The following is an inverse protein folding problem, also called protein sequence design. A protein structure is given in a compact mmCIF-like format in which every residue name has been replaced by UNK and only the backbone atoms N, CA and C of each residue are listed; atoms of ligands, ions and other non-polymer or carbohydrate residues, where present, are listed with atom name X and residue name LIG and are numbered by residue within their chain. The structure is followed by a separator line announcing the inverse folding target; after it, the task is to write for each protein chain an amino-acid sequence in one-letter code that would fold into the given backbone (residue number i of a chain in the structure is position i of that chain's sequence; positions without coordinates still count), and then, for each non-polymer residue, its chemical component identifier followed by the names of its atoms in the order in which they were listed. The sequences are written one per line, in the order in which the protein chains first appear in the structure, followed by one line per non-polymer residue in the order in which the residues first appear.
data_IF_882807998176
#
_entry.id   IF_882807998176
#
_cell.length_a   1.000
_cell.length_b   1.000
_cell.length_c   1.000
_cell.angle_alpha   90.00
_cell.angle_beta   90.00
_cell.angle_gamma   90.00
#
_symmetry.space_group_name_H-M   'P 1'
#
loop_
_entity.id
_entity.type
_entity.pdbx_description
1 polymer ?
#
# COMPACT_ATOMS: atom_id res chain seq x y z
N UNK A 1 -32.28 -30.60 4.17
CA UNK A 1 -32.15 -29.65 2.88
C UNK A 1 -30.96 -29.29 2.75
N UNK A 2 -30.27 -30.17 1.72
CA UNK A 2 -29.23 -30.32 1.38
C UNK A 2 -28.29 -28.50 0.42
N UNK A 3 -27.57 -27.91 1.21
CA UNK A 3 -26.80 -26.47 0.30
C UNK A 3 -25.82 -26.99 -0.50
N UNK A 4 -26.88 -26.94 -1.67
CA UNK A 4 -25.74 -27.05 -2.83
C UNK A 4 -26.42 -25.99 -4.07
N UNK A 5 -26.03 -24.76 -3.88
CA UNK A 5 -26.21 -23.62 -4.40
C UNK A 5 -25.33 -22.43 -4.42
N UNK A 6 -23.87 -22.35 -4.48
CA UNK A 6 -22.77 -21.24 -4.46
C UNK A 6 -21.73 -21.21 -5.60
N UNK A 7 -21.77 -22.05 -6.21
CA UNK A 7 -20.58 -22.39 -7.35
C UNK A 7 -20.92 -21.80 -8.51
N UNK A 8 -21.91 -21.06 -9.24
CA UNK A 8 -22.76 -21.22 -10.19
C UNK A 8 -21.80 -20.41 -11.76
N UNK A 9 -21.14 -19.39 -10.94
CA UNK A 9 -20.89 -18.31 -12.13
C UNK A 9 -19.32 -19.16 -13.09
N UNK A 10 -17.80 -19.75 -12.01
CA UNK A 10 -17.19 -20.55 -12.17
C UNK A 10 -17.01 -21.64 -13.22
N UNK A 11 -18.25 -22.58 -12.88
CA UNK A 11 -18.70 -23.50 -13.06
C UNK A 11 -19.47 -23.26 -14.85
N UNK A 12 -20.14 -22.53 -15.29
CA UNK A 12 -21.10 -22.26 -15.61
C UNK A 12 -20.90 -22.70 -17.59
N UNK A 13 -19.52 -22.28 -18.23
CA UNK A 13 -18.87 -22.17 -19.13
C UNK A 13 -18.65 -24.13 -19.48
N UNK A 14 -18.08 -24.26 -18.12
CA UNK A 14 -17.91 -26.10 -17.94
C UNK A 14 -18.67 -26.96 -18.10
N UNK A 15 -20.33 -26.36 -17.28
CA UNK A 15 -21.00 -27.48 -17.76
C UNK A 15 -21.80 -27.13 -18.70
N UNK A 16 -21.72 -26.37 -19.76
CA UNK A 16 -22.55 -26.07 -20.94
C UNK A 16 -21.70 -26.81 -21.90
N UNK A 17 -20.29 -26.62 -21.56
CA UNK A 17 -19.42 -27.33 -22.75
C UNK A 17 -19.26 -28.96 -22.33
N UNK A 18 -19.39 -29.26 -21.18
CA UNK A 18 -19.79 -30.80 -20.68
C UNK A 18 -20.72 -31.83 -21.16
N UNK A 19 -22.14 -30.61 -21.41
CA UNK A 19 -23.54 -31.38 -21.94
C UNK A 19 -23.90 -30.50 -22.68
N UNK A 20 -22.92 -30.08 -23.94
CA UNK A 20 -23.38 -29.65 -25.03
C UNK A 20 -22.66 -30.77 -25.93
N UNK A 21 -23.02 -30.42 -27.27
CA UNK A 21 -22.44 -30.99 -28.50
C UNK A 21 -21.26 -30.57 -29.07
N UNK A 22 -20.13 -29.62 -28.10
CA UNK A 22 -19.36 -29.09 -28.24
C UNK A 22 -18.28 -29.81 -27.38
N UNK A 23 -19.01 -31.16 -26.43
CA UNK A 23 -18.04 -31.85 -24.70
C UNK A 23 -16.56 -32.31 -25.44
N UNK A 24 -16.59 -32.90 -26.89
CA UNK A 24 -15.47 -33.13 -27.39
C UNK A 24 -14.47 -32.25 -28.03
N UNK A 25 -14.98 -31.18 -28.02
CA UNK A 25 -13.80 -29.58 -28.07
C UNK A 25 -13.53 -28.80 -26.98
N UNK A 26 -13.78 -29.59 -26.00
CA UNK A 26 -12.93 -28.61 -24.31
C UNK A 26 -11.67 -29.87 -23.90
N UNK A 27 -11.08 -28.56 -23.75
CA UNK A 27 -9.12 -28.76 -23.43
C UNK A 27 -9.33 -28.92 -21.74
N UNK A 28 -8.65 -29.58 -20.90
CA UNK A 28 -8.19 -29.20 -19.71
C UNK A 28 -6.74 -28.67 -19.72
N UNK A 29 -7.32 -27.52 -18.74
CA UNK A 29 -6.35 -26.47 -18.75
C UNK A 29 -6.99 -25.11 -19.50
N UNK A 30 -6.45 -23.70 -18.90
CA UNK A 30 -7.20 -22.79 -19.14
C UNK A 30 -5.65 -21.64 -19.82
N UNK A 31 -4.91 -22.50 -19.91
CA UNK A 31 -3.29 -21.67 -20.76
C UNK A 31 -2.98 -20.41 -19.37
N UNK A 32 -3.44 -20.39 -18.56
CA UNK A 32 -3.01 -18.85 -17.40
C UNK A 32 -2.46 -20.10 -16.15
N UNK A 33 -0.96 -18.92 -15.38
CA UNK A 33 -0.52 -19.44 -14.32
C UNK A 33 -1.62 -17.97 -13.69
N UNK A 34 -2.05 -19.04 -12.16
CA UNK A 34 -2.45 -18.10 -11.11
C UNK A 34 -1.50 -18.47 -10.19
N UNK A 35 -1.00 -17.63 -9.31
CA UNK A 35 0.13 -17.55 -7.82
C UNK A 35 -1.10 -17.85 -6.63
N UNK A 36 -1.78 -19.22 -7.05
CA UNK A 36 -1.99 -19.53 -5.68
C UNK A 36 -1.71 -20.14 -4.59
N UNK A 37 -1.72 -19.29 -3.08
CA UNK A 37 -1.09 -19.77 -2.12
C UNK A 37 -2.10 -19.82 -0.95
N UNK A 38 -2.67 -21.17 -0.54
CA UNK A 38 -3.98 -20.77 0.09
C UNK A 38 -3.50 -20.20 1.68
N UNK A 39 -2.59 -20.80 2.36
CA UNK A 39 -2.33 -20.12 3.53
C UNK A 39 -2.11 -18.81 3.71
N UNK A 40 -1.72 -17.62 2.45
CA UNK A 40 -2.00 -16.42 2.31
C UNK A 40 -2.94 -15.80 1.74
N UNK A 41 -3.60 -15.84 0.89
CA UNK A 41 -4.63 -15.85 -0.16
C UNK A 41 -6.05 -15.89 0.43
N UNK A 42 -6.19 -16.70 1.40
CA UNK A 42 -7.80 -17.51 1.94
C UNK A 42 -8.01 -16.58 2.95
N UNK A 43 -7.89 -15.42 3.09
CA UNK A 43 -8.12 -14.25 3.95
C UNK A 43 -9.48 -13.76 3.80
N UNK A 44 -10.02 -14.61 4.75
CA UNK A 44 -12.58 -14.31 4.36
C UNK A 44 -12.51 -12.57 5.24
N UNK A 45 -11.83 -12.47 5.65
CA UNK A 45 -12.33 -10.71 6.45
C UNK A 45 -13.20 -10.05 5.63
N UNK A 46 -11.80 -9.86 4.61
CA UNK A 46 -12.17 -8.51 3.49
C UNK A 46 -13.96 -9.05 2.61
N UNK A 47 -14.08 -10.19 2.49
CA UNK A 47 -14.94 -10.93 1.11
C UNK A 47 -16.23 -10.67 2.52
N UNK A 48 -16.18 -11.03 3.61
CA UNK A 48 -17.35 -10.84 4.01
C UNK A 48 -17.82 -9.50 4.44
N UNK A 49 -17.57 -8.72 3.90
CA UNK A 49 -17.80 -7.10 3.35
C UNK A 49 -18.68 -7.12 2.26
N UNK A 50 -18.47 -7.93 1.61
CA UNK A 50 -19.46 -7.85 -0.04
C UNK A 50 -20.45 -9.35 0.02
N UNK A 51 -20.05 -10.10 0.77
CA UNK A 51 -20.63 -11.32 -0.08
C UNK A 51 -20.40 -12.21 0.98
N UNK A 52 -21.71 -12.61 1.26
CA UNK A 52 -21.72 -14.30 2.61
C UNK A 52 -21.25 -15.13 2.58
N UNK A 53 -19.96 -15.11 1.91
CA UNK A 53 -18.99 -16.63 1.97
C UNK A 53 -18.07 -16.40 2.02
N UNK A 54 -16.84 -16.96 2.25
CA UNK A 54 -15.49 -17.15 2.31
C UNK A 54 -14.95 -17.25 1.24
N UNK A 55 -14.15 -16.37 0.61
CA UNK A 55 -13.24 -16.77 -0.85
C UNK A 55 -11.82 -16.65 -0.41
N UNK A 56 -11.42 -17.37 -1.69
CA UNK A 56 -9.95 -17.04 -1.50
C UNK A 56 -9.12 -16.00 -2.98
N UNK A 57 -8.41 -15.48 -2.61
CA UNK A 57 -7.50 -14.71 -4.21
C UNK A 57 -6.18 -15.36 -3.81
N UNK A 58 -5.67 -15.31 -5.34
CA UNK A 58 -4.23 -15.42 -5.87
C UNK A 58 -3.35 -14.56 -5.31
N UNK A 59 -1.99 -14.38 -4.78
CA UNK A 59 -1.39 -13.45 -4.56
C UNK A 59 -0.97 -12.72 -5.16
N UNK A 60 -0.50 -11.46 -5.39
CA UNK A 60 0.49 -10.74 -6.90
C UNK A 60 1.71 -11.37 -6.68
N UNK A 61 2.25 -11.39 -8.07
CA UNK A 61 3.81 -11.89 -8.64
C UNK A 61 4.87 -11.17 -7.86
N UNK A 62 5.77 -11.70 -7.48
CA UNK A 62 6.75 -10.27 -7.06
C UNK A 62 8.40 -11.02 -7.15
N UNK A 63 9.75 -10.43 -6.98
CA UNK A 63 10.73 -10.87 -6.79
C UNK A 63 10.81 -12.07 -6.39
N UNK A 64 10.49 -12.89 -5.56
CA UNK A 64 10.54 -14.43 -5.40
C UNK A 64 9.61 -15.39 -5.52
N UNK A 65 8.71 -14.80 -6.49
CA UNK A 65 8.06 -15.64 -7.31
C UNK A 65 7.99 -15.59 -8.60
N UNK A 66 8.87 -14.48 -9.25
CA UNK A 66 9.51 -14.56 -10.85
C UNK A 66 9.66 -15.94 -11.44
N UNK A 67 10.16 -16.98 -10.76
CA UNK A 67 10.79 -18.10 -11.60
C UNK A 67 9.20 -19.37 -12.10
N UNK A 68 8.04 -18.66 -11.20
CA UNK A 68 6.99 -19.67 -11.03
C UNK A 68 6.46 -19.32 -12.86
N UNK A 69 7.20 -18.01 -13.60
CA UNK A 69 6.48 -17.98 -14.92
C UNK A 69 7.43 -17.76 -16.22
N UNK A 70 8.74 -18.41 -15.34
CA UNK A 70 10.31 -18.85 -16.53
C UNK A 70 10.07 -19.28 -17.61
N UNK A 71 10.35 -18.92 -18.95
CA UNK A 71 10.33 -19.32 -20.02
C UNK A 71 9.73 -20.92 -20.23
N UNK A 72 10.93 -21.55 -19.84
CA UNK A 72 11.29 -22.77 -19.27
C UNK A 72 9.53 -23.65 -18.70
N UNK A 73 9.49 -23.17 -17.48
CA UNK A 73 7.81 -23.42 -16.88
C UNK A 73 6.92 -23.36 -17.88
N UNK A 74 6.39 -22.06 -18.59
CA UNK A 74 5.69 -21.50 -19.51
C UNK A 74 5.69 -22.58 -20.57
N UNK A 75 6.58 -22.84 -21.02
CA UNK A 75 6.82 -23.78 -22.04
C UNK A 75 6.25 -25.02 -22.06
N UNK A 76 6.54 -25.64 -20.25
CA UNK A 76 6.68 -26.91 -20.31
C UNK A 76 5.10 -27.13 -19.70
N UNK A 77 4.23 -25.94 -19.51
CA UNK A 77 2.72 -25.91 -19.11
C UNK A 77 2.05 -25.55 -20.14
N UNK A 78 2.37 -25.22 -21.65
CA UNK A 78 1.83 -24.29 -22.21
C UNK A 78 1.17 -23.66 -22.05
N UNK A 79 1.53 -22.08 -20.99
CA UNK A 79 1.45 -20.82 -20.32
C UNK A 79 1.33 -19.71 -21.29
N UNK A 80 0.34 -18.90 -21.39
CA UNK A 80 0.95 -17.50 -22.00
C UNK A 80 0.51 -16.76 -21.35
N UNK A 81 -0.61 -16.80 -20.11
CA UNK A 81 -0.90 -15.68 -19.55
C UNK A 81 -0.66 -15.94 -18.35
N UNK A 82 -0.75 -14.77 -17.05
CA UNK A 82 -0.37 -15.03 -15.66
C UNK A 82 -1.01 -13.71 -15.36
N UNK A 83 -1.76 -14.17 -13.91
CA UNK A 83 -2.27 -13.48 -12.84
C UNK A 83 -1.76 -13.62 -11.43
N UNK A 84 -2.13 -12.63 -10.63
CA UNK A 84 -2.44 -11.31 -10.79
C UNK A 84 -0.63 -10.90 -10.48
N UNK A 85 -0.61 -9.34 -10.86
CA UNK A 85 0.73 -8.57 -11.12
C UNK A 85 0.08 -6.96 -10.42
N UNK A 86 0.62 -6.28 -10.08
CA UNK A 86 0.63 -4.86 -8.96
C UNK A 86 1.48 -4.35 -9.02
N UNK A 87 1.80 -3.14 -9.88
CA UNK A 87 2.71 -2.54 -9.64
C UNK A 87 3.50 -1.78 -8.72
N UNK A 88 2.89 -1.40 -7.26
CA UNK A 88 2.77 -1.08 -5.94
C UNK A 88 3.41 -1.87 -5.42
N UNK A 89 2.97 -3.32 -5.71
CA UNK A 89 3.98 -4.46 -4.81
C UNK A 89 4.76 -4.72 -5.42
N UNK A 90 5.23 -5.08 -6.94
CA UNK A 90 6.29 -5.68 -7.81
C UNK A 90 6.64 -5.06 -8.99
N UNK A 91 6.97 -3.78 -9.31
CA UNK A 91 6.97 -3.44 -11.15
C UNK A 91 8.14 -4.69 -11.29
N UNK A 92 8.86 -4.92 -10.75
CA UNK A 92 10.28 -5.97 -10.96
C UNK A 92 9.36 -7.10 -11.57
N UNK A 93 8.30 -8.02 -11.11
CA UNK A 93 7.90 -9.12 -11.40
C UNK A 93 6.91 -8.28 -13.29
N UNK A 94 6.23 -7.65 -12.89
CA UNK A 94 6.15 -7.12 -14.40
C UNK A 94 7.08 -7.03 -15.69
N UNK A 95 8.12 -6.09 -14.94
CA UNK A 95 9.23 -6.26 -16.04
C UNK A 95 9.40 -7.42 -16.48
N UNK A 96 10.04 -8.45 -15.47
CA UNK A 96 10.63 -9.68 -16.10
C UNK A 96 9.61 -10.02 -16.75
N UNK A 97 8.23 -10.27 -17.02
CA UNK A 97 6.82 -10.89 -17.82
C UNK A 97 7.13 -10.39 -18.99
N UNK A 98 7.32 -8.58 -18.90
CA UNK A 98 7.76 -8.35 -20.62
C UNK A 98 8.73 -8.30 -21.24
N UNK A 99 9.81 -8.78 -20.50
CA UNK A 99 10.99 -8.78 -21.22
C UNK A 99 11.17 -10.33 -21.40
N UNK A 100 9.95 -11.44 -20.69
CA UNK A 100 9.66 -12.51 -21.11
C UNK A 100 8.68 -12.63 -22.30
N UNK A 101 8.02 -11.61 -22.47
CA UNK A 101 6.56 -11.88 -24.30
C UNK A 101 7.57 -11.07 -24.95
N UNK A 102 8.55 -10.14 -24.51
CA UNK A 102 9.08 -9.44 -25.93
C UNK A 102 10.61 -10.32 -26.12
N UNK A 103 10.69 -11.21 -25.64
CA UNK A 103 12.51 -11.97 -25.97
C UNK A 103 12.52 -12.28 -27.27
N UNK A 104 11.50 -12.05 -28.45
CA UNK A 104 12.08 -12.26 -29.71
C UNK A 104 12.51 -10.69 -30.58
N UNK A 105 12.48 -9.31 -29.69
CA UNK A 105 11.93 -7.98 -30.21
C UNK A 105 12.75 -7.40 -28.83
N UNK A 106 13.47 -7.63 -27.52
CA UNK A 106 14.10 -6.78 -26.54
C UNK A 106 14.30 -5.31 -26.69
N UNK A 107 14.77 -5.05 -27.71
CA UNK A 107 15.44 -3.92 -28.57
C UNK A 107 14.34 -3.13 -28.56
N UNK A 108 12.34 -3.24 -28.14
CA UNK A 108 11.43 -2.29 -28.15
C UNK A 108 11.53 -2.01 -26.77
N UNK A 109 11.77 -2.64 -25.88
CA UNK A 109 11.59 -2.57 -24.63
C UNK A 109 12.95 -1.20 -24.18
N UNK A 110 12.53 -0.13 -23.77
CA UNK A 110 13.65 1.00 -22.89
C UNK A 110 13.87 0.71 -21.57
N UNK A 111 14.35 -0.95 -21.59
CA UNK A 111 14.23 -1.01 -19.93
C UNK A 111 16.11 -0.34 -19.39
N UNK A 112 16.47 0.37 -19.74
CA UNK A 112 17.50 1.72 -19.76
C UNK A 112 17.12 3.04 -18.99
N UNK A 113 15.74 2.81 -19.45
CA UNK A 113 14.77 4.16 -19.21
C UNK A 113 14.65 4.02 -17.48
N UNK A 114 15.18 5.57 -16.91
CA UNK A 114 14.86 5.56 -15.73
C UNK A 114 13.59 4.95 -14.99
N UNK A 115 12.08 5.22 -15.77
CA UNK A 115 11.12 5.25 -15.68
C UNK A 115 10.87 3.73 -15.34
N UNK A 116 11.89 2.59 -16.02
CA UNK A 116 11.48 1.15 -16.05
C UNK A 116 11.19 0.11 -14.96
N UNK A 117 11.45 1.14 -13.74
CA UNK A 117 11.23 0.25 -12.72
C UNK A 117 10.51 1.06 -11.65
N UNK A 118 9.85 2.20 -12.35
CA UNK A 118 9.63 3.12 -11.70
C UNK A 118 7.45 3.19 -11.62
N UNK A 119 7.13 3.04 -11.00
CA UNK A 119 5.51 3.16 -10.97
C UNK A 119 4.38 4.27 -10.31
N UNK A 120 3.47 4.64 -10.97
CA UNK A 120 2.60 6.00 -10.70
C UNK A 120 1.23 5.48 -10.63
N UNK A 121 0.65 5.21 -9.57
CA UNK A 121 -0.79 5.09 -9.65
C UNK A 121 -1.79 6.69 -9.20
N UNK A 122 -2.31 7.05 -10.18
CA UNK A 122 -3.36 7.94 -9.64
C UNK A 122 -4.21 7.17 -8.50
N UNK A 123 -3.95 7.94 -7.47
CA UNK A 123 -5.34 7.49 -6.07
C UNK A 123 -6.61 8.62 -5.93
N UNK A 124 -6.19 9.60 -6.35
CA UNK A 124 -7.67 10.65 -6.14
C UNK A 124 -7.56 11.66 -7.51
N UNK A 125 -8.22 11.71 -8.27
CA UNK A 125 -8.98 13.23 -8.86
C UNK A 125 -9.93 13.69 -8.83
N UNK A 126 -9.61 15.21 -8.54
CA UNK A 126 -10.64 15.83 -8.09
C UNK A 126 -12.03 15.91 -9.05
N UNK A 127 -12.23 15.54 -10.08
CA UNK A 127 -13.05 15.34 -11.15
C UNK A 127 -14.35 13.95 -10.45
N UNK A 128 -13.36 13.15 -9.39
CA UNK A 128 -14.16 11.98 -9.46
C UNK A 128 -14.32 11.64 -8.00
N UNK A 129 -13.58 12.29 -6.88
CA UNK A 129 -13.65 11.54 -5.55
C UNK A 129 -13.71 13.10 -4.80
N UNK A 130 -13.45 14.16 -5.08
CA UNK A 130 -14.27 14.83 -4.11
C UNK A 130 -13.52 15.05 -2.63
N UNK A 131 -12.80 14.36 -2.08
CA UNK A 131 -12.40 14.13 -0.68
C UNK A 131 -12.09 14.83 -0.19
N UNK A 132 -13.14 15.77 1.10
CA UNK A 132 -12.92 16.91 1.72
C UNK A 132 -11.42 16.56 2.82
N UNK A 133 -11.49 15.62 3.25
CA UNK A 133 -10.23 14.38 4.02
C UNK A 133 -8.63 15.39 3.41
N UNK A 134 -8.78 14.52 2.02
CA UNK A 134 -7.43 15.08 1.00
C UNK A 134 -7.21 16.40 0.84
N UNK A 135 -8.30 17.22 -0.03
CA UNK A 135 -8.44 18.97 0.21
C UNK A 135 -8.10 19.46 1.62
N UNK A 136 -8.67 18.79 2.96
CA UNK A 136 -8.26 19.82 3.94
C UNK A 136 -6.54 19.62 4.64
N UNK A 137 -6.71 18.28 4.03
CA UNK A 137 -4.79 18.22 4.31
C UNK A 137 -3.62 18.72 3.27
N UNK A 138 -4.19 19.05 2.53
CA UNK A 138 -3.55 19.37 1.37
C UNK A 138 -3.13 21.11 1.14
N UNK A 139 -4.29 21.51 1.86
CA UNK A 139 -4.47 22.33 2.33
C UNK A 139 -3.67 23.14 3.41
N UNK A 140 -3.32 22.67 4.58
CA UNK A 140 -2.38 22.25 5.63
C UNK A 140 -0.85 22.45 6.04
N UNK A 141 -0.76 21.20 4.69
CA UNK A 141 0.55 20.66 4.40
C UNK A 141 1.14 21.98 3.24
N UNK A 142 0.23 22.92 2.63
CA UNK A 142 0.70 23.45 1.22
C UNK A 142 0.95 25.22 2.25
N UNK A 143 0.17 25.28 3.39
CA UNK A 143 0.30 26.35 4.25
C UNK A 143 1.57 25.97 5.11
N UNK A 144 1.87 25.13 5.36
CA UNK A 144 3.11 24.72 6.02
C UNK A 144 4.15 25.01 5.51
N UNK A 145 4.28 25.34 3.82
CA UNK A 145 5.47 25.45 2.70
C UNK A 145 5.58 27.02 2.62
N UNK A 146 4.75 28.07 3.39
CA UNK A 146 4.69 29.24 3.11
C UNK A 146 6.14 29.85 3.30
N UNK A 147 7.03 29.40 3.91
CA UNK A 147 8.55 29.87 4.56
C UNK A 147 9.14 29.66 3.34
N UNK A 148 8.72 28.37 2.31
CA UNK A 148 9.43 28.53 1.00
C UNK A 148 9.75 29.89 0.04
N UNK A 149 11.10 29.84 -0.09
CA UNK A 149 11.26 31.14 -1.15
C UNK A 149 10.46 31.18 -2.33
N UNK A 150 10.72 30.08 -2.86
CA UNK A 150 10.33 29.75 -4.21
C UNK A 150 8.40 29.69 -4.25
N UNK A 151 7.54 29.70 -2.91
CA UNK A 151 6.00 29.40 -2.60
C UNK A 151 5.61 30.41 -2.47
N UNK A 152 6.37 31.63 -1.84
CA UNK A 152 6.25 32.95 -1.18
C UNK A 152 5.11 33.74 -1.53
N UNK A 153 4.07 33.82 -0.65
CA UNK A 153 2.79 34.44 -1.64
C UNK A 153 1.59 33.75 -2.56
N UNK A 154 2.24 31.98 -2.59
CA UNK A 154 1.29 32.02 -2.87
C UNK A 154 0.23 31.37 -1.97
N UNK A 155 -1.17 31.34 -2.41
CA UNK A 155 -2.07 30.64 -1.87
C UNK A 155 -2.85 29.46 -2.63
N UNK A 156 -3.34 28.29 -1.56
CA UNK A 156 -3.92 27.70 -2.16
C UNK A 156 -5.07 27.66 -2.80
N UNK A 157 -5.52 26.88 -3.93
CA UNK A 157 -6.97 27.15 -4.32
C UNK A 157 -7.50 25.84 -4.40
N UNK A 158 -6.99 24.85 -5.17
CA UNK A 158 -7.66 23.71 -5.04
C UNK A 158 -6.61 22.28 -4.98
N UNK A 159 -6.86 21.11 -4.12
CA UNK A 159 -6.52 19.90 -5.04
C UNK A 159 -6.73 19.07 -6.11
N UNK A 160 -6.24 19.41 -7.14
CA UNK A 160 -5.99 18.77 -8.63
C UNK A 160 -6.32 17.02 -8.29
N UNK A 161 -5.22 16.40 -8.20
CA UNK A 161 -4.66 14.64 -7.95
C UNK A 161 -3.63 14.14 -7.09
N UNK A 162 -3.70 13.02 -6.35
CA UNK A 162 -2.66 12.27 -6.08
C UNK A 162 -2.46 11.30 -6.46
N UNK A 163 -0.88 11.01 -6.72
CA UNK A 163 -0.55 9.65 -6.57
C UNK A 163 -0.14 9.17 -5.75
N UNK A 164 0.13 7.57 -5.55
CA UNK A 164 1.24 6.58 -4.92
C UNK A 164 2.39 6.84 -6.29
N UNK A 165 3.24 6.99 -5.42
CA UNK A 165 4.51 6.66 -6.57
C UNK A 165 5.65 5.80 -5.71
N UNK A 166 6.14 4.73 -6.50
CA UNK A 166 7.11 4.03 -6.10
C UNK A 166 8.39 4.00 -6.78
N UNK A 167 9.43 4.47 -6.36
CA UNK A 167 10.89 4.12 -7.27
C UNK A 167 11.31 3.45 -8.16
N UNK A 168 11.54 1.98 -6.97
CA UNK A 168 11.39 0.68 -6.99
C UNK A 168 10.38 -0.21 -6.35
N UNK A 169 11.07 -1.74 -6.36
CA UNK A 169 10.05 -2.28 -5.52
C UNK A 169 10.73 -2.60 -3.78
N UNK A 170 12.01 -1.89 -3.93
CA UNK A 170 12.46 -2.35 -2.44
C UNK A 170 12.11 -0.12 -1.62
N UNK A 171 11.73 0.67 -2.57
CA UNK A 171 11.68 2.18 -1.69
C UNK A 171 10.28 1.87 -1.26
N UNK A 172 9.88 2.74 -0.60
CA UNK A 172 8.86 3.29 0.43
C UNK A 172 8.03 4.21 -0.62
N UNK A 173 6.35 4.02 -0.43
CA UNK A 173 5.74 4.78 -1.51
C UNK A 173 5.85 6.22 -0.85
N UNK A 174 5.79 6.77 -2.12
CA UNK A 174 5.54 8.60 -1.82
C UNK A 174 4.24 8.61 -2.47
N UNK A 175 4.24 10.12 -2.12
CA UNK A 175 3.07 10.81 -2.69
C UNK A 175 2.80 12.14 -3.36
N UNK A 176 3.01 11.82 -4.51
CA UNK A 176 2.93 13.11 -5.64
C UNK A 176 1.76 13.52 -5.60
N UNK A 177 1.66 15.01 -5.33
CA UNK A 177 0.38 15.72 -5.28
C UNK A 177 0.29 17.21 -6.13
N UNK A 178 -0.80 16.96 -7.11
CA UNK A 178 -1.02 18.43 -7.97
C UNK A 178 -1.85 19.66 -7.21
N UNK A 179 -1.30 20.93 -7.28
CA UNK A 179 -1.98 21.68 -6.46
C UNK A 179 -2.08 22.81 -7.24
N UNK A 180 -3.19 23.62 -7.55
CA UNK A 180 -3.44 24.94 -8.43
C UNK A 180 -3.33 25.55 -7.22
N UNK A 181 -2.25 26.57 -7.22
CA UNK A 181 -1.77 28.07 -6.47
C UNK A 181 -2.08 29.05 -7.27
N UNK A 182 -2.85 30.14 -6.29
CA UNK A 182 -2.89 31.52 -7.05
C UNK A 182 -1.10 32.31 -6.72
N UNK A 183 -0.52 32.38 -7.45
CA UNK A 183 0.70 33.22 -6.61
C UNK A 183 0.85 34.47 -7.89
N UNK A 184 1.17 35.66 -7.43
CA UNK A 184 1.12 36.90 -7.63
C UNK A 184 -0.19 36.78 -9.16
N UNK A 185 -1.43 36.95 -8.45
CA UNK A 185 -2.84 37.07 -9.42
C UNK A 185 -2.34 35.94 -10.45
N UNK A 186 -1.47 34.71 -10.73
CA UNK A 186 -1.61 33.98 -11.72
C UNK A 186 -2.07 32.55 -11.15
N UNK A 187 -3.14 31.48 -11.48
CA UNK A 187 -2.97 30.48 -11.29
C UNK A 187 -1.99 29.46 -12.08
N UNK A 188 -0.96 28.84 -11.19
CA UNK A 188 0.36 27.93 -11.49
C UNK A 188 -0.55 26.78 -11.15
N UNK A 189 -0.06 25.20 -11.45
CA UNK A 189 -0.15 23.92 -10.96
C UNK A 189 1.42 23.61 -10.69
N UNK A 190 1.42 23.41 -9.63
CA UNK A 190 2.62 22.75 -8.68
C UNK A 190 2.55 21.57 -8.06
N UNK A 191 3.49 20.88 -8.58
CA UNK A 191 3.58 19.30 -8.00
C UNK A 191 4.88 19.48 -6.43
N UNK A 192 3.92 18.76 -6.05
CA UNK A 192 4.82 18.04 -4.83
C UNK A 192 5.07 16.82 -4.19
N UNK A 193 6.53 16.21 -4.25
CA UNK A 193 6.44 15.08 -3.76
C UNK A 193 6.45 15.03 -2.01
N UNK A 194 6.12 13.71 -1.65
CA UNK A 194 5.63 14.23 -0.31
C UNK A 194 5.96 12.83 0.26
N UNK A 195 7.00 13.01 1.62
CA UNK A 195 7.57 11.70 1.89
C UNK A 195 6.55 11.60 3.91
N UNK A 196 6.07 10.60 3.80
CA UNK A 196 5.45 10.14 5.01
C UNK A 196 6.10 10.03 6.28
N UNK A 197 6.50 10.22 7.41
CA UNK A 197 7.59 10.32 8.42
C UNK A 197 6.73 9.27 9.18
N UNK A 198 7.57 8.16 9.53
CA UNK A 198 7.54 7.11 10.45
C UNK A 198 8.10 7.62 11.99
N UNK A 199 7.65 7.79 13.20
CA UNK A 199 8.04 7.63 14.23
C UNK A 199 8.24 6.81 15.10
N UNK A 200 9.78 5.46 14.95
CA UNK A 200 9.31 4.75 15.69
C UNK A 200 10.51 4.29 16.32
N UNK A 201 10.29 3.61 17.70
CA UNK A 201 11.58 2.99 18.41
C UNK A 201 11.25 1.44 18.36
N UNK A 202 12.43 0.95 18.53
CA UNK A 202 12.85 -0.45 19.42
C UNK A 202 13.78 -0.67 20.11
N UNK A 203 13.47 -1.71 20.86
CA UNK A 203 14.03 -1.92 22.26
C UNK A 203 14.84 -3.08 21.96
N UNK A 204 14.99 -3.61 21.29
CA UNK A 204 15.89 -5.13 21.06
C UNK A 204 15.57 -6.18 21.84
N UNK A 205 14.32 -6.52 22.03
CA UNK A 205 13.35 -7.58 22.43
C UNK A 205 12.87 -8.51 22.25
N UNK A 206 13.75 -10.11 22.10
CA UNK A 206 13.08 -10.98 21.52
C UNK A 206 11.97 -11.88 22.85
N UNK A 207 10.94 -11.97 21.74
CA UNK A 207 9.51 -12.89 22.02
C UNK A 207 8.91 -14.11 21.76
N UNK A 208 8.79 -15.04 22.34
CA UNK A 208 9.08 -16.34 22.13
C UNK A 208 9.70 -16.80 21.31
N UNK A 209 11.20 -16.50 20.93
CA UNK A 209 12.15 -16.42 19.71
C UNK A 209 11.73 -15.97 18.38
N UNK A 210 11.10 -14.88 18.76
CA UNK A 210 10.72 -13.62 17.61
C UNK A 210 11.50 -12.72 18.41
N UNK A 211 11.80 -11.64 16.68
CA UNK A 211 12.09 -10.23 16.87
C UNK A 211 11.72 -9.72 15.61
N UNK A 212 11.10 -8.35 16.51
CA UNK A 212 10.20 -7.33 15.61
C UNK A 212 11.07 -6.50 15.11
N UNK A 213 10.98 -6.80 13.65
CA UNK A 213 11.95 -5.78 12.67
C UNK A 213 10.98 -4.75 12.36
N UNK A 214 9.94 -4.03 12.24
CA UNK A 214 9.05 -2.95 12.49
C UNK A 214 7.50 -3.01 12.77
N UNK A 215 7.46 -2.13 12.98
CA UNK A 215 6.73 -1.44 13.32
C UNK A 215 5.47 -0.40 12.51
N UNK A 216 3.88 -0.62 11.73
CA UNK A 216 3.79 0.26 11.00
C UNK A 216 2.25 0.48 11.02
N UNK A 217 1.70 1.78 11.17
CA UNK A 217 0.45 2.09 11.02
C UNK A 217 0.13 2.62 10.48
N UNK A 218 -1.51 2.20 9.44
CA UNK A 218 -1.93 2.57 8.20
C UNK A 218 -3.77 2.23 8.69
N UNK A 219 -4.36 2.67 7.26
CA UNK A 219 -5.70 1.53 7.39
C UNK A 219 -5.61 1.39 6.22
N UNK A 220 -7.00 1.02 5.62
CA UNK A 220 -7.71 0.04 4.74
C UNK A 220 -6.52 -1.01 4.37
N UNK A 221 -6.45 -2.43 4.85
CA UNK A 221 -5.57 -3.22 5.13
C UNK A 221 -5.58 -4.30 4.29
N UNK A 222 -4.64 -4.60 3.02
CA UNK A 222 -5.30 -5.63 2.71
C UNK A 222 -4.02 -7.15 3.17
N UNK A 223 -5.03 -7.65 4.00
CA UNK A 223 -4.52 -9.24 4.62
C UNK A 223 -3.67 -10.07 3.84
N UNK A 224 -4.04 -10.20 1.95
CA UNK A 224 -3.72 -10.98 1.71
C UNK A 224 -2.12 -10.70 1.11
N UNK A 225 -1.70 -9.45 0.52
CA UNK A 225 -0.47 -8.88 0.40
C UNK A 225 0.12 -7.79 1.65
N UNK A 226 -0.22 -7.89 2.63
CA UNK A 226 0.11 -7.74 4.17
C UNK A 226 0.57 -6.15 3.63
N UNK A 227 -0.80 -5.15 3.11
CA UNK A 227 0.20 -3.89 2.91
C UNK A 227 -0.84 -2.96 3.42
N UNK A 228 -0.90 -2.09 3.23
CA UNK A 228 -2.05 -0.72 3.73
C UNK A 228 -2.09 0.02 2.05
N UNK A 229 -4.00 -0.32 1.64
CA UNK A 229 -4.05 0.40 0.72
C UNK A 229 -4.79 2.18 0.74
N UNK A 230 -4.64 2.87 1.42
CA UNK A 230 -4.29 3.70 1.56
C UNK A 230 -3.10 4.03 1.53
N UNK A 231 -2.63 4.31 0.46
CA UNK A 231 -1.57 4.96 -0.23
C UNK A 231 -0.87 6.24 0.42
N UNK A 232 -1.81 7.53 0.50
CA UNK A 232 -1.26 8.48 1.11
C UNK A 232 -1.17 8.35 2.14
N UNK A 233 -1.41 7.64 3.36
CA UNK A 233 -1.08 7.39 4.77
C UNK A 233 -2.19 8.84 5.69
N UNK A 234 -3.09 9.48 5.10
CA UNK A 234 -3.71 9.98 5.64
C UNK A 234 -5.33 9.68 6.49
N UNK A 235 -4.78 8.90 7.73
CA UNK A 235 -5.96 8.31 8.82
C UNK A 235 -6.90 9.65 8.86
N UNK A 236 -8.22 8.50 9.03
CA UNK A 236 -9.30 9.86 9.57
C UNK A 236 -9.83 9.14 10.41
N UNK A 237 -10.78 9.75 11.83
CA UNK A 237 -11.82 9.32 12.71
C UNK A 237 -12.80 8.27 12.15
N UNK A 238 -12.85 8.15 10.86
CA UNK A 238 -14.01 7.30 10.32
C UNK A 238 -13.69 6.06 9.82
N UNK A 239 -12.29 5.81 10.14
CA UNK A 239 -11.35 4.70 9.35
C UNK A 239 -11.03 3.50 10.34
N UNK A 240 -11.17 2.62 10.21
CA UNK A 240 -10.52 1.16 11.01
C UNK A 240 -9.00 1.33 11.12
N UNK A 241 -8.06 2.12 12.15
CA UNK A 241 -6.75 2.08 12.22
C UNK A 241 -6.30 0.50 12.81
N UNK A 242 -4.98 0.71 11.84
CA UNK A 242 -4.61 -0.76 11.87
C UNK A 242 -2.71 -0.61 11.90
N UNK A 243 -2.56 -1.62 13.14
CA UNK A 243 -1.22 -1.45 13.16
C UNK A 243 -0.59 -2.41 12.72
N UNK A 244 0.58 -3.21 11.42
CA UNK A 244 1.26 -3.65 11.50
C UNK A 244 2.38 -4.50 11.58
N UNK A 245 2.71 -5.36 12.61
CA UNK A 245 4.07 -5.84 13.63
C UNK A 245 4.34 -6.81 11.94
N UNK A 246 5.59 -6.38 11.86
CA UNK A 246 6.60 -7.54 11.27
C UNK A 246 7.87 -8.33 12.27
N UNK A 247 7.27 -9.50 12.52
CA UNK A 247 8.77 -10.55 13.04
C UNK A 247 9.41 -11.41 12.51
N UNK A 248 10.18 -11.69 12.68
CA UNK A 248 11.29 -12.86 12.17
C UNK A 248 11.66 -13.86 13.16
N UNK A 249 11.24 -15.30 12.70
CA UNK A 249 11.57 -16.02 14.34
C UNK A 249 13.66 -16.17 13.96
N UNK A 250 13.27 -16.51 14.93
CA UNK A 250 15.47 -16.89 15.13
C UNK A 250 16.08 -18.19 14.87
N UNK A 251 16.58 -18.22 14.62
CA UNK A 251 17.60 -20.00 14.17
C UNK A 251 17.82 -20.25 15.15
N UNK A 252 17.08 -21.81 15.64
CA UNK A 252 17.46 -22.21 16.93
C UNK A 252 16.44 -22.16 17.88
N UNK A 253 15.30 -21.42 17.76
CA UNK A 253 13.86 -21.63 18.76
C UNK A 253 13.21 -22.26 18.01
N UNK A 254 12.89 -23.46 19.18
CA UNK A 254 12.41 -24.55 19.28
C UNK A 254 10.91 -24.33 19.07
N UNK A 255 10.06 -23.18 18.47
CA UNK A 255 8.72 -23.49 18.31
C UNK A 255 8.30 -24.40 17.28
N UNK A 256 7.37 -25.32 17.88
CA UNK A 256 6.89 -26.37 16.73
C UNK A 256 5.60 -25.78 16.19
N UNK A 257 5.52 -24.92 16.31
CA UNK A 257 4.02 -24.16 15.69
C UNK A 257 4.15 -23.81 14.28
N UNK A 258 3.26 -23.58 13.58
CA UNK A 258 3.27 -23.29 12.40
C UNK A 258 3.31 -21.51 12.06
N UNK A 259 2.91 -20.88 13.13
CA UNK A 259 2.96 -19.32 13.48
C UNK A 259 4.24 -18.59 13.39
N UNK A 260 4.08 -17.87 12.95
CA UNK A 260 4.87 -16.49 12.47
C UNK A 260 5.34 -15.58 13.14
N UNK A 261 4.27 -15.16 14.47
CA UNK A 261 4.49 -14.32 15.27
C UNK A 261 4.25 -14.58 16.93
N UNK A 262 4.55 -13.97 18.17
CA UNK A 262 4.48 -14.57 19.42
C UNK A 262 2.70 -13.77 19.48
N UNK A 263 2.48 -13.96 20.73
CA UNK A 263 1.53 -13.35 21.54
C UNK A 263 2.07 -11.67 21.82
N UNK A 264 1.07 -10.86 21.49
CA UNK A 264 1.67 -9.59 22.35
C UNK A 264 0.55 -8.75 22.55
N UNK A 265 0.19 -7.42 23.50
CA UNK A 265 -0.59 -6.39 23.63
C UNK A 265 -0.02 -5.08 22.85
N UNK A 266 -0.94 -4.50 22.27
CA UNK A 266 -0.89 -3.04 22.13
C UNK A 266 -1.94 -2.29 22.59
N UNK A 267 -0.92 -1.46 23.45
CA UNK A 267 -1.31 -0.91 24.19
C UNK A 267 -1.22 1.02 23.42
N UNK A 268 -2.45 1.29 22.86
CA UNK A 268 -2.65 2.86 22.19
C UNK A 268 -3.15 3.83 23.22
N UNK A 269 -1.91 4.61 23.43
CA UNK A 269 -2.31 5.87 24.16
C UNK A 269 -2.78 7.21 23.22
N UNK A 270 -4.27 7.44 23.77
CA UNK A 270 -4.65 8.95 23.00
C UNK A 270 -4.03 10.13 23.09
N UNK A 271 -4.49 11.11 22.34
CA UNK A 271 -4.04 12.68 22.61
C UNK A 271 -3.97 13.15 24.05
N UNK A 272 -5.59 12.50 24.33
CA UNK A 272 -5.79 12.91 25.58
C UNK A 272 -5.34 12.53 27.46
N UNK A 273 -4.07 11.35 26.77
CA UNK A 273 -3.12 10.50 27.45
C UNK A 273 -4.29 9.04 28.20
N UNK A 274 -5.46 8.86 27.52
CA UNK A 274 -6.10 7.72 27.74
C UNK A 274 -5.74 6.41 27.37
N UNK A 275 -5.30 5.56 27.64
CA UNK A 275 -4.71 4.01 27.13
C UNK A 275 -5.49 3.08 27.05
N UNK A 276 -5.62 2.71 26.18
CA UNK A 276 -6.73 0.96 25.65
C UNK A 276 -5.87 0.20 25.02
N UNK A 277 -5.29 -1.32 25.87
CA UNK A 277 -5.29 -2.15 25.49
C UNK A 277 -5.92 -3.14 25.11
N UNK A 278 -5.27 -3.92 23.83
CA UNK A 278 -5.80 -4.65 22.65
C UNK A 278 -4.65 -6.08 22.88
N UNK A 279 -5.30 -7.18 23.28
CA UNK A 279 -4.31 -8.36 23.11
C UNK A 279 -4.48 -9.14 21.25
N UNK A 280 -3.30 -9.31 21.24
CA UNK A 280 -3.21 -9.66 19.77
C UNK A 280 -2.67 -11.05 19.46
N UNK A 281 -3.07 -11.76 18.72
CA UNK A 281 -2.91 -13.24 19.00
C UNK A 281 -1.98 -13.75 17.90
N UNK A 282 -1.19 -14.72 17.84
CA UNK A 282 -0.13 -15.35 17.29
C UNK A 282 -0.85 -15.14 15.50
N UNK A 283 -0.21 -14.96 14.84
CA UNK A 283 -0.60 -14.97 13.73
C UNK A 283 -0.22 -16.17 12.69
N UNK A 284 -0.53 -16.47 11.33
CA UNK A 284 -0.02 -17.22 10.84
C UNK A 284 0.20 -16.67 9.34
N UNK A 285 1.28 -15.78 9.38
CA UNK A 285 1.56 -15.02 7.89
C UNK A 285 2.89 -15.75 7.19
N UNK A 286 2.88 -15.36 5.59
CA UNK A 286 3.69 -16.15 4.78
C UNK A 286 4.69 -14.98 4.39
N UNK A 287 4.63 -13.80 5.78
CA UNK A 287 5.61 -12.61 5.41
C UNK A 287 6.24 -12.20 6.60
N UNK A 288 5.87 -13.14 8.13
CA UNK A 288 5.78 -12.53 9.29
C UNK A 288 5.13 -11.32 9.97
N UNK A 289 3.91 -11.38 9.13
CA UNK A 289 2.85 -9.88 9.50
C UNK A 289 1.87 -10.35 10.51
N UNK A 290 1.77 -9.10 11.76
CA UNK A 290 0.70 -9.64 12.36
C UNK A 290 0.26 -8.06 12.70
N UNK A 291 -1.46 -8.10 12.77
CA UNK A 291 -2.35 -7.05 13.03
C UNK A 291 -2.93 -7.11 13.90
N UNK A 292 -3.14 -5.35 14.69
CA UNK A 292 -3.70 -4.92 15.50
C UNK A 292 -4.51 -4.01 15.16
N UNK A 293 -6.02 -4.03 15.62
CA UNK A 293 -7.02 -2.66 15.17
C UNK A 293 -7.39 -2.00 16.06
N UNK A 294 -7.79 -0.86 15.85
CA UNK A 294 -8.51 0.86 16.41
C UNK A 294 -9.66 0.99 15.82
N UNK A 295 -10.70 1.07 16.48
CA UNK A 295 -12.10 1.32 16.03
C UNK A 295 -12.62 2.80 15.59
N UNK A 296 -13.21 2.77 14.75
CA UNK A 296 -13.88 4.63 14.57
C UNK A 296 -14.27 5.12 15.63
N UNK A 297 -15.09 3.56 16.85
CA UNK A 297 -15.89 4.31 17.74
C UNK A 297 -15.00 5.05 19.38
N UNK A 298 -13.81 4.63 19.00
CA UNK A 298 -12.71 4.69 19.96
C UNK A 298 -11.34 5.09 19.71
N UNK A 299 -11.80 6.13 18.74
CA UNK A 299 -10.44 6.81 17.99
C UNK A 299 -11.18 8.58 17.88
N UNK A 300 -10.29 9.89 17.80
CA UNK A 300 -10.35 11.20 17.60
C UNK A 300 -9.35 11.51 16.62
N UNK A 301 -9.67 12.45 16.08
CA UNK A 301 -8.62 13.56 15.86
C UNK A 301 -7.28 13.57 16.95
N UNK A 302 -6.02 13.87 16.52
CA UNK A 302 -4.92 13.65 17.16
C UNK A 302 -4.02 13.16 17.15
N UNK A 303 -2.53 13.16 17.62
CA UNK A 303 -1.35 12.33 17.83
C UNK A 303 -1.49 11.43 19.08
N UNK A 304 -1.40 9.98 18.37
CA UNK A 304 -1.43 8.85 18.98
C UNK A 304 -0.09 8.32 19.23
N UNK A 305 0.08 7.49 20.13
CA UNK A 305 0.68 6.43 20.31
C UNK A 305 0.53 5.22 20.45
N UNK A 306 1.11 4.12 19.79
CA UNK A 306 0.92 2.49 19.92
C UNK A 306 2.12 2.31 20.55
N UNK A 307 2.26 1.71 21.42
CA UNK A 307 3.46 0.49 22.38
C UNK A 307 2.63 -1.11 21.96
N UNK A 308 4.14 -1.79 21.70
CA UNK A 308 3.83 -3.41 21.57
C UNK A 308 4.39 -3.79 22.65
N UNK A 309 3.65 -4.43 23.57
CA UNK A 309 4.07 -5.12 25.22
C UNK A 309 4.51 -6.37 24.80
N UNK A 310 5.21 -7.36 25.04
CA UNK A 310 5.10 -8.65 25.74
C UNK A 310 5.39 -8.55 26.75
N UNK A 311 4.34 -9.92 27.14
CA UNK A 311 5.16 -10.83 28.93
C UNK A 311 5.31 -11.62 28.85
N UNK A 312 6.55 -11.42 29.47
CA UNK A 312 7.29 -13.19 29.32
C UNK A 312 6.90 -13.87 30.29
N UNK A 313 7.31 -15.10 30.37
CA UNK A 313 7.24 -15.89 31.45
C UNK A 313 7.32 -15.65 32.79
N UNK A 314 7.87 -14.89 33.51
CA UNK A 314 8.14 -14.82 34.73
C UNK A 314 6.73 -13.50 34.91
N UNK A 315 5.96 -13.16 34.19
CA UNK A 315 5.14 -12.42 34.06
C UNK A 315 5.30 -11.00 34.03
N UNK A 316 6.58 -10.63 33.57
CA UNK A 316 7.21 -9.09 33.39
C UNK A 316 6.28 -8.77 32.22
N UNK A 317 6.26 -7.47 32.06
CA UNK A 317 5.71 -6.59 30.73
C UNK A 317 7.21 -6.18 30.11
N UNK A 318 7.14 -6.13 28.99
CA UNK A 318 8.47 -5.95 28.19
C UNK A 318 7.96 -4.84 27.09
N UNK A 319 8.47 -3.81 26.87
CA UNK A 319 8.39 -2.67 25.90
C UNK A 319 8.94 -2.86 24.57
N UNK A 320 8.67 -3.67 23.63
CA UNK A 320 9.36 -4.16 22.12
C UNK A 320 9.39 -3.38 21.47
N UNK A 321 8.23 -2.09 21.15
CA UNK A 321 8.53 -1.08 20.36
C UNK A 321 7.50 0.40 20.51
N UNK A 322 7.67 1.13 19.92
CA UNK A 322 6.35 2.12 20.16
C UNK A 322 6.41 2.77 18.28
N UNK A 323 5.50 3.16 18.34
CA UNK A 323 4.98 4.52 16.99
C UNK A 323 3.96 5.15 17.40
N UNK A 324 4.33 6.69 16.77
CA UNK A 324 3.51 7.38 16.48
C UNK A 324 2.78 7.66 15.64
N UNK A 325 1.70 8.13 15.49
CA UNK A 325 0.72 8.38 14.09
C UNK A 325 -0.29 9.48 14.39
N UNK A 326 -0.78 10.30 13.47
CA UNK A 326 -1.73 11.35 13.31
C UNK A 326 -3.02 10.77 12.68
N UNK A 327 -4.34 10.83 13.66
CA UNK A 327 -5.75 10.77 13.19
C UNK A 327 -5.84 11.99 12.52
N UNK A 328 -5.73 12.15 11.60
CA UNK A 328 -6.65 13.78 10.89
C UNK A 328 -8.21 14.04 10.83
N UNK A 329 -8.34 15.30 11.62
CA UNK A 329 -9.69 15.57 11.09
C UNK A 329 -10.30 17.03 9.89
N UNK A 330 -10.83 16.73 9.02
CA UNK A 330 -10.94 17.85 8.09
C UNK A 330 -12.07 18.39 8.65
N UNK A 331 -12.69 18.43 9.42
CA UNK A 331 -13.49 19.32 10.59
C UNK A 331 -13.02 20.49 11.47
N UNK A 332 -11.42 20.49 11.67
CA UNK A 332 -10.68 21.34 12.08
C UNK A 332 -10.36 22.27 11.22
N UNK A 333 -10.45 23.43 12.15
CA UNK A 333 -9.17 24.74 11.22
C UNK A 333 -8.03 24.25 10.51
N UNK A 334 -7.90 24.60 9.90
CA UNK A 334 -6.41 24.43 8.57
C UNK A 334 -5.48 25.03 9.52
N UNK A 335 -5.62 26.24 10.55
CA UNK A 335 -4.20 26.28 11.49
C UNK A 335 -3.47 25.77 11.77
N UNK A 336 -4.76 25.14 13.04
CA UNK A 336 -4.60 24.12 13.90
C UNK A 336 -4.01 22.86 13.48
N UNK A 337 -3.99 22.44 12.00
CA UNK A 337 -3.61 21.13 11.72
C UNK A 337 -2.22 21.17 10.86
N UNK A 338 -1.95 22.40 10.98
CA UNK A 338 -0.36 22.62 10.25
C UNK A 338 0.57 22.26 10.95
N UNK A 339 0.96 22.59 12.24
CA UNK A 339 2.13 21.80 12.82
C UNK A 339 2.11 20.23 12.57
N UNK A 340 0.66 19.83 13.09
CA UNK A 340 0.71 18.09 12.91
C UNK A 340 1.05 17.64 11.74
N UNK A 341 0.46 17.79 10.59
CA UNK A 341 0.36 17.49 9.17
C UNK A 341 2.37 18.10 8.82
N UNK A 342 2.58 18.67 9.09
CA UNK A 342 4.24 19.21 8.49
C UNK A 342 4.75 18.54 9.76
N UNK A 343 4.67 18.32 10.61
CA UNK A 343 5.62 17.02 11.50
C UNK A 343 5.27 15.64 10.86
N UNK A 344 4.37 14.85 10.48
CA UNK A 344 3.88 13.81 9.82
C UNK A 344 4.24 13.83 8.31
N UNK A 345 4.49 14.72 8.00
CA UNK A 345 4.81 14.73 6.39
C UNK A 345 5.75 15.78 5.80
N UNK A 346 6.49 15.38 4.73
CA UNK A 346 7.90 16.39 4.80
C UNK A 346 7.77 16.59 2.98
N UNK A 347 7.46 17.61 2.19
CA UNK A 347 7.69 17.96 1.31
C UNK A 347 8.83 17.81 0.97
N UNK A 348 9.90 16.72 0.06
CA UNK A 348 11.09 16.28 -0.63
C UNK A 348 11.58 17.33 -2.05
N UNK A 349 10.64 17.07 -2.70
CA UNK A 349 10.78 18.27 -4.05
C UNK A 349 9.85 18.34 -4.72
N UNK A 350 9.82 19.64 -5.19
CA UNK A 350 8.96 20.42 -5.87
C UNK A 350 9.13 20.90 -7.48
N UNK A 351 8.09 20.86 -8.01
CA UNK A 351 7.86 21.06 -9.45
C UNK A 351 6.87 21.57 -10.24
N UNK A 352 6.84 22.54 -11.27
CA UNK A 352 5.97 23.39 -12.24
C UNK A 352 5.17 22.74 -13.43
N UNK A 353 3.96 22.77 -13.40
CA UNK A 353 3.63 22.24 -14.90
C UNK A 353 4.01 23.44 -15.73
N UNK A 354 4.52 24.97 -15.61
CA UNK A 354 5.19 25.89 -16.48
C UNK A 354 5.83 26.18 -15.86
N UNK A 355 6.83 27.26 -16.17
CA UNK A 355 7.68 27.71 -15.79
C UNK A 355 7.55 29.23 -14.49
N UNK A 356 7.54 29.19 -13.36
CA UNK A 356 7.22 29.75 -12.33
C UNK A 356 8.79 29.91 -11.14
N UNK A 357 9.00 31.18 -11.27
CA UNK A 357 10.45 31.44 -10.06
C UNK A 357 11.40 30.23 -10.71
N UNK A 358 12.27 29.55 -9.81
CA UNK A 358 13.39 29.09 -9.75
C UNK A 358 12.91 27.46 -10.06
N UNK A 359 11.60 27.35 -10.09
CA UNK A 359 10.97 25.95 -9.55
C UNK A 359 11.29 25.12 -11.33
N UNK A 360 11.87 24.24 -10.93
CA UNK A 360 11.85 23.10 -12.35
C UNK A 360 10.83 22.73 -12.79
N UNK A 361 10.80 22.38 -14.35
CA UNK A 361 9.45 21.96 -14.59
C UNK A 361 9.52 20.60 -14.45
N UNK A 362 7.92 19.52 -14.45
CA UNK A 362 7.61 18.94 -14.10
C UNK A 362 8.37 17.34 -14.90
N UNK A 363 7.75 17.59 -15.87
CA UNK A 363 8.39 16.86 -17.43
C UNK A 363 10.35 16.70 -17.10
N UNK A 364 10.78 17.55 -16.59
CA UNK A 364 12.21 17.40 -16.72
C UNK A 364 12.70 16.59 -15.30
N UNK A 365 11.73 16.15 -14.24
CA UNK A 365 12.31 15.51 -13.32
C UNK A 365 11.73 13.84 -13.51
N UNK A 366 12.29 13.06 -12.31
CA UNK A 366 13.04 11.96 -12.52
C UNK A 366 11.54 10.55 -12.11
N UNK A 367 10.18 11.81 -11.27
CA UNK A 367 9.30 11.52 -9.89
C UNK A 367 7.80 12.06 -10.03
N UNK A 368 7.79 13.09 -11.10
CA UNK A 368 6.81 13.44 -11.60
C UNK A 368 6.28 12.19 -12.61
N UNK A 369 4.82 12.51 -12.03
CA UNK A 369 4.06 11.46 -12.91
C UNK A 369 3.50 12.13 -14.75
N UNK A 370 3.90 13.21 -15.03
CA UNK A 370 4.41 13.86 -16.08
C UNK A 370 5.82 13.56 -16.77
N UNK A 371 6.80 13.28 -15.58
CA UNK A 371 8.10 12.68 -16.41
C UNK A 371 7.76 11.50 -17.27
N UNK A 372 8.40 11.68 -18.46
CA UNK A 372 8.51 10.47 -19.20
C UNK A 372 8.27 8.89 -19.05
N UNK A 373 7.67 8.41 -19.69
CA UNK A 373 7.69 7.13 -19.00
C UNK A 373 6.91 5.70 -20.38
N UNK A 374 8.04 5.87 -20.97
CA UNK A 374 7.80 5.23 -22.29
C UNK A 374 7.06 4.04 -22.58
N UNK A 375 6.93 3.11 -20.90
CA UNK A 375 6.41 2.18 -20.89
C UNK A 375 5.00 2.00 -20.47
N UNK A 376 4.16 3.17 -20.21
CA UNK A 376 3.22 3.12 -20.40
C UNK A 376 2.26 3.98 -21.23
N UNK A 377 3.00 5.04 -22.34
CA UNK A 377 2.65 5.78 -23.53
C UNK A 377 2.19 4.79 -24.11
N UNK A 378 1.43 4.73 -25.42
CA UNK A 378 0.73 4.38 -26.45
C UNK A 378 1.27 5.49 -27.11
N UNK A 379 1.70 5.25 -28.18
CA UNK A 379 2.13 6.22 -29.43
C UNK A 379 0.69 5.82 -30.27
N UNK A 380 -0.07 6.38 -30.01
CA UNK A 380 -1.35 6.54 -31.29
C UNK A 380 -0.73 6.98 -32.84
#
# INVERSE_FOLDING_TARGET
MTARNSRNSSELLLRIAANSIYCNRTMKGNLRLTNWKRKQGCRCSMLKKVVDWCGCSPLVFNKRTVYKFSIEVAKQRNLFFGRKFDSLISQYAISVAESQAYRMNLASLQVNHPSFNRTWLNIYSKEIDHSDLLISWSRSLIAGQESSISLKNCMFLTLISIYAYKEDDDADIETIMDVSLLCESRAIVVQFLIKKIAFSSFYDVMVDGFTLLSISVGSDVDLREEIFRNYAGVLSEDEIICTKLLWRQNVGSTNTSDLTSPSVKLEWSSPAGETKVSVVAPYDSVYGGQFGELFPNETYAGEWKVSVMAEISTGEKLLVASSQFLIYSHRHDVSSNVSLVTKYFTVKDICSMTHFSDIILCNETLWSHISPDPKSEFVI
#
